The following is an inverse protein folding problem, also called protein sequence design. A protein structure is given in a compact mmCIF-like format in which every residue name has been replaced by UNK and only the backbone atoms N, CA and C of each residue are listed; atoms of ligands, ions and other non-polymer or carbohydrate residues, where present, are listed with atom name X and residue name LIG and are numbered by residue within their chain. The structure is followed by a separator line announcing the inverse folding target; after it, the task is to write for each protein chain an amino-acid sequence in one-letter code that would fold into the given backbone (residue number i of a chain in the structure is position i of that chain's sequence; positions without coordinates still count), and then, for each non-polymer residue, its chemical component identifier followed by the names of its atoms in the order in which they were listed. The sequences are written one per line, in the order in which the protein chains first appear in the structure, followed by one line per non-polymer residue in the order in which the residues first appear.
data_IF_174339178002
#
_entry.id   IF_174339178002
#
_cell.length_a   1.000
_cell.length_b   1.000
_cell.length_c   1.000
_cell.angle_alpha   90.00
_cell.angle_beta   90.00
_cell.angle_gamma   90.00
#
_symmetry.space_group_name_H-M   'P 1'
#
loop_
_entity.id
_entity.type
_entity.pdbx_description
1 polymer ?
#
# COMPACT_ATOMS: atom_id res chain seq x y z
N UNK A 1 12.86 -0.20 -13.84
CA UNK A 1 12.42 0.31 -12.24
C UNK A 1 11.93 1.47 -12.61
N UNK A 2 10.56 1.86 -11.87
CA UNK A 2 9.83 2.92 -11.84
C UNK A 2 9.23 3.06 -10.65
N UNK A 3 8.81 3.94 -9.96
CA UNK A 3 8.93 4.36 -8.79
C UNK A 3 7.27 5.87 -8.64
N UNK A 4 6.42 5.04 -7.49
CA UNK A 4 4.72 5.96 -7.94
C UNK A 4 4.93 6.16 -6.61
N UNK A 5 4.91 7.71 -6.28
CA UNK A 5 4.44 8.02 -4.80
C UNK A 5 3.21 8.51 -4.50
N UNK A 6 2.25 8.41 -3.05
CA UNK A 6 1.15 8.86 -3.13
C UNK A 6 1.42 10.48 -2.49
N UNK A 7 0.47 11.00 -2.40
CA UNK A 7 0.90 12.20 -1.13
C UNK A 7 0.98 12.13 0.31
N UNK A 8 1.56 13.39 0.80
CA UNK A 8 1.57 12.74 2.09
C UNK A 8 0.50 13.19 2.97
N UNK A 9 -0.03 12.38 3.76
CA UNK A 9 -1.10 12.59 4.42
C UNK A 9 -1.26 12.89 6.02
N UNK A 10 -1.66 13.65 6.45
CA UNK A 10 -2.08 13.31 7.78
C UNK A 10 -3.18 12.84 8.54
N UNK A 11 -2.68 11.78 9.34
CA UNK A 11 -4.08 11.10 9.72
C UNK A 11 -4.23 11.87 11.38
N UNK A 12 -5.59 11.06 11.76
CA UNK A 12 -6.64 11.75 12.72
C UNK A 12 -5.56 10.36 14.09
N UNK A 13 -4.72 9.84 13.85
CA UNK A 13 -4.05 8.51 15.00
C UNK A 13 -2.67 8.83 14.84
N UNK A 14 -2.35 8.26 16.01
CA UNK A 14 -0.79 8.18 16.37
C UNK A 14 0.22 7.14 14.94
N UNK A 15 1.08 7.45 15.07
CA UNK A 15 2.23 6.62 14.55
C UNK A 15 1.81 5.01 15.37
N UNK A 16 2.12 5.35 16.14
CA UNK A 16 1.69 3.61 16.68
C UNK A 16 0.35 3.13 16.53
N UNK A 17 -0.68 3.58 16.62
CA UNK A 17 -1.76 3.18 16.49
C UNK A 17 -2.20 2.71 14.97
N UNK A 18 -1.31 3.54 14.00
CA UNK A 18 -1.35 3.13 12.84
C UNK A 18 -0.63 2.07 12.61
N UNK A 19 0.51 2.10 13.16
CA UNK A 19 1.65 0.73 12.71
C UNK A 19 1.25 -0.62 13.13
N UNK A 20 0.91 -0.35 14.94
CA UNK A 20 0.12 -2.13 14.63
C UNK A 20 -1.07 -2.15 14.54
N UNK A 21 -1.68 -1.39 13.99
CA UNK A 21 -2.79 -1.77 13.13
C UNK A 21 -2.40 -1.95 11.89
N UNK A 22 -1.79 -1.69 10.68
CA UNK A 22 -1.48 -1.97 9.61
C UNK A 22 -0.31 -2.72 9.21
N UNK A 23 0.42 -3.16 10.21
CA UNK A 23 1.15 -4.17 10.38
C UNK A 23 0.56 -5.69 10.00
N UNK A 24 -0.50 -5.57 10.59
CA UNK A 24 -1.40 -6.95 10.15
C UNK A 24 -2.11 -6.98 8.79
N UNK A 25 -1.33 -7.56 8.46
CA UNK A 25 -2.44 -7.02 6.78
C UNK A 25 -4.27 -8.04 6.84
N UNK A 26 -4.42 -8.24 7.34
CA UNK A 26 -5.72 -8.25 7.80
C UNK A 26 -6.71 -7.06 8.15
N UNK A 27 -6.12 -6.17 8.68
CA UNK A 27 -6.59 -4.94 8.55
C UNK A 27 -6.59 -4.14 7.38
N UNK A 28 -5.80 -4.61 6.43
CA UNK A 28 -5.91 -3.79 5.15
C UNK A 28 -7.31 -3.42 4.01
N UNK A 29 -8.25 -4.35 4.29
CA UNK A 29 -9.40 -4.64 3.70
C UNK A 29 -10.35 -2.91 4.23
N UNK A 30 -10.26 -2.53 4.92
CA UNK A 30 -10.37 -1.01 5.78
C UNK A 30 -10.56 0.16 4.67
N UNK A 31 -9.01 0.18 4.35
CA UNK A 31 -8.55 0.85 3.43
C UNK A 31 -8.47 1.05 1.90
N UNK A 32 -9.18 -0.04 1.67
CA UNK A 32 -8.43 -0.77 0.23
C UNK A 32 -9.74 -0.40 -0.45
N UNK A 33 -9.78 0.12 -1.78
CA UNK A 33 -10.64 0.95 -2.53
C UNK A 33 -11.88 0.01 -3.06
N UNK A 34 -13.25 0.47 -3.48
CA UNK A 34 -13.89 -0.43 -4.30
C UNK A 34 -13.68 -1.21 -5.84
N UNK A 35 -13.12 -0.91 -6.13
CA UNK A 35 -12.22 -1.32 -7.18
C UNK A 35 -11.57 -2.58 -7.05
N UNK A 36 -10.90 -3.39 -5.46
CA UNK A 36 -10.29 -4.16 -5.34
C UNK A 36 -11.28 -5.20 -4.85
N UNK A 37 -11.38 -6.49 -5.71
CA UNK A 37 -11.90 -7.64 -5.14
C UNK A 37 -11.35 -8.80 -4.81
N UNK A 38 -11.90 -10.17 -4.30
CA UNK A 38 -11.24 -10.61 -3.66
C UNK A 38 -10.18 -10.95 -2.91
N UNK A 39 -10.27 -9.70 -1.81
CA UNK A 39 -9.30 -9.80 -0.73
C UNK A 39 -8.89 -10.78 -0.12
N UNK A 40 -8.03 -11.54 -0.09
CA UNK A 40 -7.72 -12.61 1.12
C UNK A 40 -6.49 -12.25 1.37
N UNK A 41 -6.49 -12.55 2.87
CA UNK A 41 -5.31 -11.75 3.87
C UNK A 41 -4.84 -12.75 4.77
N UNK A 42 -3.82 -13.08 5.10
CA UNK A 42 -3.19 -13.43 6.47
C UNK A 42 -2.68 -12.25 7.48
N UNK A 43 -2.13 -12.47 8.79
CA UNK A 43 -1.28 -11.03 9.19
C UNK A 43 0.25 -10.83 8.68
N UNK A 44 0.39 -11.89 7.52
CA UNK A 44 1.68 -11.06 6.71
C UNK A 44 1.22 -11.36 5.11
N UNK A 45 0.70 -11.66 4.84
CA UNK A 45 0.42 -11.92 3.27
C UNK A 45 -1.09 -11.56 3.02
N UNK A 46 -1.00 -10.72 1.59
CA UNK A 46 -2.32 -10.80 1.28
C UNK A 46 -2.60 -11.19 -0.51
N UNK A 47 -3.51 -11.62 -0.72
CA UNK A 47 -3.74 -11.19 -2.09
C UNK A 47 -5.46 -10.50 -2.98
N UNK A 48 -5.17 -9.63 -3.70
CA UNK A 48 -6.06 -8.72 -4.68
C UNK A 48 -6.22 -9.29 -6.03
N UNK A 49 -7.24 -8.87 -6.44
CA UNK A 49 -7.74 -8.48 -8.17
C UNK A 49 -7.56 -7.07 -8.20
N UNK A 50 -7.63 -6.03 -9.16
CA UNK A 50 -7.55 -5.34 -9.28
C UNK A 50 -8.64 -4.79 -10.87
N UNK A 51 -9.88 -4.91 -10.56
CA UNK A 51 -10.98 -4.58 -11.83
C UNK A 51 -10.28 -4.62 -13.08
N UNK A 52 -10.42 -5.54 -14.05
CA UNK A 52 -9.56 -5.39 -15.28
C UNK A 52 -7.94 -5.74 -14.74
N UNK A 53 -7.26 -6.02 -14.66
CA UNK A 53 -5.87 -6.46 -13.91
C UNK A 53 -5.74 -8.06 -13.24
N UNK A 54 -4.59 -8.05 -13.15
CA UNK A 54 -4.06 -10.27 -12.77
C UNK A 54 -4.66 -9.73 -11.51
N UNK A 55 -4.23 -10.78 -10.87
CA UNK A 55 -4.41 -11.11 -9.26
C UNK A 55 -2.81 -11.01 -8.64
N UNK A 56 -2.72 -10.24 -7.62
CA UNK A 56 -1.28 -9.57 -7.41
C UNK A 56 -1.52 -10.09 -5.60
N UNK A 57 -0.03 -10.84 -5.33
CA UNK A 57 -0.05 -11.53 -4.44
C UNK A 57 0.86 -10.75 -4.04
N UNK A 58 1.26 -10.32 -2.21
CA UNK A 58 1.90 -9.51 -1.49
C UNK A 58 2.26 -10.19 -0.57
N UNK A 59 3.40 -10.37 0.33
CA UNK A 59 4.28 -10.64 1.50
C UNK A 59 4.22 -9.25 2.04
N UNK A 60 4.98 -9.44 3.89
CA UNK A 60 5.38 -8.33 4.50
C UNK A 60 6.90 -8.72 4.21
N UNK A 61 7.79 -7.55 3.75
CA UNK A 61 9.20 -8.01 3.59
C UNK A 61 9.42 -6.91 5.21
N UNK A 62 9.10 -6.25 5.13
CA UNK A 62 9.95 -5.20 6.06
C UNK A 62 9.15 -4.37 7.20
N UNK A 63 8.98 -4.74 8.43
CA UNK A 63 8.16 -3.72 9.14
C UNK A 63 9.08 -3.22 10.20
N UNK A 64 9.15 -1.74 10.53
CA UNK A 64 10.00 -1.02 11.28
C UNK A 64 9.41 -0.41 11.76
N UNK A 65 8.95 -0.29 13.27
CA UNK A 65 8.35 -0.14 14.12
C UNK A 65 7.97 1.28 14.33
N UNK A 66 6.52 1.92 13.86
CA UNK A 66 6.09 3.35 14.01
C UNK A 66 6.50 4.20 12.53
N UNK A 67 7.43 3.49 11.86
CA UNK A 67 8.46 4.72 10.38
C UNK A 67 8.00 3.40 9.25
N UNK A 68 8.07 2.39 8.95
CA UNK A 68 7.72 1.87 7.82
C UNK A 68 7.12 0.51 7.65
N UNK A 69 6.00 0.34 6.57
CA UNK A 69 5.69 -1.34 6.24
C UNK A 69 5.79 -1.24 5.17
N UNK A 70 6.55 -2.42 4.77
CA UNK A 70 6.81 -2.81 3.10
C UNK A 70 6.42 -3.98 3.30
N UNK A 71 5.95 -4.24 1.70
CA UNK A 71 5.22 -5.21 1.04
C UNK A 71 5.75 -5.64 -0.11
N UNK A 72 6.38 -6.82 -0.62
CA UNK A 72 6.87 -7.29 -1.05
C UNK A 72 6.36 -8.48 -2.44
N UNK A 73 5.70 -8.41 -3.67
CA UNK A 73 5.10 -9.38 -4.39
C UNK A 73 6.22 -10.71 -4.67
N UNK A 74 4.80 -11.62 -4.13
CA UNK A 74 5.58 -12.88 -4.65
C UNK A 74 5.29 -13.39 -6.19
N UNK A 75 4.31 -12.79 -7.33
CA UNK A 75 4.48 -13.06 -7.92
C UNK A 75 5.75 -13.08 -8.78
N UNK A 76 5.96 -13.91 -10.04
CA UNK A 76 7.42 -13.52 -10.58
C UNK A 76 7.39 -12.84 -11.58
N UNK A 77 6.61 -12.70 -12.05
CA UNK A 77 6.33 -11.67 -13.59
C UNK A 77 6.34 -10.44 -13.56
N UNK A 78 5.75 -10.10 -12.35
CA UNK A 78 5.97 -8.21 -12.19
C UNK A 78 6.49 -8.29 -10.77
N UNK A 79 7.93 -7.88 -10.14
CA UNK A 79 8.31 -6.99 -9.19
C UNK A 79 7.72 -6.20 -8.44
N UNK A 80 7.11 -6.02 -7.65
CA UNK A 80 6.48 -4.75 -7.52
C UNK A 80 6.44 -4.98 -5.80
N UNK A 81 7.02 -4.10 -5.10
CA UNK A 81 6.89 -3.71 -3.51
C UNK A 81 5.93 -1.96 -3.56
N UNK A 82 5.35 -2.67 -2.25
CA UNK A 82 4.32 -1.32 -1.77
C UNK A 82 5.02 -1.27 -0.67
N UNK A 83 5.39 0.01 -0.39
CA UNK A 83 6.05 1.28 0.76
C UNK A 83 4.81 1.97 1.35
N UNK A 84 4.98 1.67 2.92
CA UNK A 84 4.35 2.75 3.78
C UNK A 84 5.09 3.32 4.82
N UNK A 85 5.07 4.55 4.54
CA UNK A 85 6.22 5.21 5.22
C UNK A 85 5.18 6.20 6.69
N UNK A 86 5.99 6.12 7.45
CA UNK A 86 4.78 6.59 8.76
C UNK A 86 6.34 7.77 9.30
N UNK A 87 5.89 8.85 9.58
CA UNK A 87 6.31 9.75 10.54
C UNK A 87 5.41 10.50 11.53
N UNK A 88 6.19 10.72 12.21
CA UNK A 88 5.23 11.36 14.26
C UNK A 88 5.10 12.34 14.04
N UNK A 89 4.10 13.22 14.47
CA UNK A 89 3.83 14.20 14.18
C UNK A 89 2.62 14.57 15.76
N UNK A 90 3.44 14.68 16.77
CA UNK A 90 2.23 14.49 17.79
C UNK A 90 1.47 13.52 18.13
N UNK A 91 0.44 14.25 18.12
CA UNK A 91 -0.49 12.93 18.20
C UNK A 91 -1.28 12.37 17.09
N UNK A 92 -0.58 12.60 15.95
CA UNK A 92 -0.79 11.96 14.65
C UNK A 92 -0.01 11.60 13.83
N UNK A 93 0.11 11.08 13.08
CA UNK A 93 1.26 10.73 11.97
C UNK A 93 1.00 11.22 10.74
N UNK A 94 1.84 11.55 9.77
CA UNK A 94 1.83 11.61 8.42
C UNK A 94 2.65 10.70 7.72
N UNK A 95 1.73 10.00 6.53
CA UNK A 95 1.65 8.65 6.04
C UNK A 95 2.02 9.54 4.63
N UNK A 96 2.71 8.65 3.94
CA UNK A 96 2.47 8.69 2.06
C UNK A 96 2.75 7.18 2.00
N UNK A 97 2.23 6.50 0.59
CA UNK A 97 2.84 5.62 -0.11
C UNK A 97 3.99 5.38 -1.27
N UNK A 98 4.18 4.44 -0.93
CA UNK A 98 5.25 4.41 -2.65
C UNK A 98 5.10 2.87 -3.04
N UNK A 99 5.03 2.74 -4.35
CA UNK A 99 5.17 1.84 -5.20
C UNK A 99 6.04 1.74 -5.97
N UNK A 100 7.23 0.65 -6.12
CA UNK A 100 8.06 0.21 -6.78
C UNK A 100 8.30 -0.58 -7.65
N UNK A 101 7.99 -0.69 -8.91
CA UNK A 101 7.87 -1.44 -9.68
C UNK A 101 9.07 -1.51 -11.35
N UNK A 102 9.22 -2.85 -10.80
CA UNK A 102 10.65 -3.33 -12.19
C UNK A 102 9.85 -3.39 -13.18
N UNK A 103 9.60 -2.41 -14.27
CA UNK A 103 8.90 -2.52 -15.68
C UNK A 103 9.87 -1.37 -16.68
N UNK A 104 9.63 -1.65 -17.88
CA UNK A 104 10.11 -1.46 -18.84
C UNK A 104 9.43 0.31 -19.53
N UNK A 105 9.91 0.55 -20.55
CA UNK A 105 8.48 1.77 -20.57
C UNK A 105 7.56 2.00 -21.53
N UNK A 106 7.25 0.41 -21.36
CA UNK A 106 5.98 0.20 -22.09
C UNK A 106 5.09 -0.48 -21.22
N UNK A 107 5.44 -1.23 -20.41
CA UNK A 107 4.73 -1.49 -19.46
C UNK A 107 4.39 -0.81 -18.27
N UNK A 108 5.40 0.20 -18.09
CA UNK A 108 5.37 1.63 -17.27
C UNK A 108 4.35 2.32 -17.79
N UNK A 109 4.02 2.82 -19.14
CA UNK A 109 2.46 3.29 -19.62
C UNK A 109 0.96 2.64 -19.20
N UNK A 110 1.11 1.27 -18.94
CA UNK A 110 0.16 0.44 -18.65
C UNK A 110 -0.33 0.65 -17.36
N UNK A 111 0.94 0.18 -16.34
CA UNK A 111 0.61 0.28 -14.73
C UNK A 111 0.83 1.74 -14.55
N UNK A 112 0.88 3.08 -14.88
CA UNK A 112 0.95 3.88 -14.23
C UNK A 112 -0.26 4.78 -13.49
N UNK A 113 -1.25 4.25 -14.91
CA UNK A 113 -2.20 4.96 -14.33
C UNK A 113 -3.15 3.75 -13.20
N UNK A 114 -3.18 2.80 -13.12
CA UNK A 114 -3.73 2.09 -12.53
C UNK A 114 -3.69 2.58 -10.91
N UNK A 115 -2.22 2.32 -10.84
CA UNK A 115 -1.17 2.36 -9.49
C UNK A 115 -1.29 4.18 -8.65
N UNK A 116 -0.95 4.61 -9.71
CA UNK A 116 -1.78 6.16 -9.42
C UNK A 116 -2.98 6.29 -8.73
N UNK A 117 -3.84 5.61 -9.11
CA UNK A 117 -5.41 5.85 -8.90
C UNK A 117 -5.41 4.68 -7.63
N UNK A 118 -4.71 3.57 -7.46
CA UNK A 118 -4.98 2.88 -6.20
C UNK A 118 -4.01 4.27 -5.04
N UNK A 119 -2.95 4.65 -5.36
CA UNK A 119 -2.11 4.96 -4.17
C UNK A 119 -3.00 6.45 -3.88
N UNK A 120 -3.86 7.02 -4.87
CA UNK A 120 -4.71 8.22 -4.39
C UNK A 120 -5.69 7.88 -3.60
N UNK A 121 -6.65 6.63 -3.86
CA UNK A 121 -7.48 6.39 -3.53
C UNK A 121 -7.18 5.65 -1.61
N UNK A 122 -6.27 4.86 -1.50
CA UNK A 122 -5.08 4.65 -0.53
C UNK A 122 -5.17 5.66 0.48
N UNK A 123 -4.44 6.76 -0.28
CA UNK A 123 -4.14 8.19 0.99
C UNK A 123 -5.81 8.54 1.03
N UNK A 124 -6.62 8.85 0.82
CA UNK A 124 -7.94 9.30 0.81
C UNK A 124 -8.80 8.51 1.96
N UNK A 125 -8.34 7.40 1.68
CA UNK A 125 -9.15 5.61 2.89
C UNK A 125 -7.93 5.86 4.32
N UNK A 126 -6.90 5.98 3.74
CA UNK A 126 -5.64 6.55 5.60
C UNK A 126 -6.38 8.12 5.79
N UNK A 127 -6.76 9.01 5.42
CA UNK A 127 -6.74 10.48 6.34
C UNK A 127 -8.27 9.96 6.77
N UNK A 128 -9.47 9.12 6.08
CA UNK A 128 -10.61 9.67 6.82
C UNK A 128 -10.35 8.25 8.07
N UNK A 129 -8.95 7.51 8.33
CA UNK A 129 -9.57 6.93 9.70
C UNK A 129 -9.27 7.76 11.01
N UNK A 130 -10.00 6.74 11.46
CA UNK A 130 -10.39 7.24 13.21
C UNK A 130 -10.19 6.71 14.63
#
# INVERSE_FOLDING_TARGET
MAIFNSPHIKTRVSAKRFFEKYSNLNNLKEILPTQIVDYKSTEKTCSFKIEGFSEIQLELNEAIPYKKISLISKDYDLNISLNCFIEEEAEKAIVYLEIDVDVNFFTKRIVEQPLNNLLKTLSQKIKELK
#
